data_IF_857978810253
#
_entry.id   IF_857978810253
#
_cell.length_a   1.000
_cell.length_b   1.000
_cell.length_c   1.000
_cell.angle_alpha   90.00
_cell.angle_beta   90.00
_cell.angle_gamma   90.00
#
_symmetry.space_group_name_H-M   'P 1'
#
loop_
_entity.id
_entity.type
_entity.pdbx_description
1 polymer ?
#
# COMPACT_ATOMS: atom_id res chain seq x y z
N UNK A 1 4.21 18.28 -3.08
CA UNK A 1 4.66 17.22 -2.43
C UNK A 1 4.76 16.38 -3.61
N UNK A 2 5.35 15.67 -3.93
CA UNK A 2 5.46 14.19 -5.10
C UNK A 2 5.26 13.29 -4.33
N UNK A 3 3.40 12.16 -4.21
CA UNK A 3 2.89 11.53 -3.28
C UNK A 3 2.95 10.12 -4.41
N UNK A 4 3.46 9.08 -3.92
CA UNK A 4 3.26 7.63 -4.35
C UNK A 4 2.28 7.28 -3.64
N UNK A 5 0.60 6.67 -4.01
CA UNK A 5 -0.34 5.74 -3.78
C UNK A 5 -0.22 4.89 -4.48
N UNK A 6 0.47 3.92 -3.83
CA UNK A 6 0.24 2.27 -4.32
C UNK A 6 -0.77 1.36 -3.91
N UNK A 7 -1.37 0.72 -4.94
CA UNK A 7 -2.80 0.41 -4.35
C UNK A 7 -4.27 1.26 -4.98
N UNK A 8 -3.90 2.28 -5.97
CA UNK A 8 -4.66 3.34 -6.25
C UNK A 8 -6.11 2.70 -6.66
N UNK A 9 -5.84 1.68 -7.29
CA UNK A 9 -7.41 1.57 -7.75
C UNK A 9 -8.35 0.96 -6.87
N UNK A 10 -8.14 0.84 -5.82
CA UNK A 10 -8.24 -0.09 -4.61
C UNK A 10 -9.55 1.21 -4.14
N UNK A 11 -9.98 0.58 -2.70
CA UNK A 11 -11.13 0.79 -2.07
C UNK A 11 -10.72 2.04 -1.28
N UNK A 12 -9.16 1.76 -0.63
CA UNK A 12 -9.12 2.98 0.56
C UNK A 12 -7.79 4.03 -0.41
N UNK A 13 -6.88 3.16 -1.61
CA UNK A 13 -5.97 4.46 -2.49
C UNK A 13 -6.67 5.48 -3.22
N UNK A 14 -7.95 4.81 -4.26
CA UNK A 14 -8.33 5.75 -4.93
C UNK A 14 -8.93 7.06 -3.94
N UNK A 15 -9.54 7.13 -3.12
CA UNK A 15 -10.19 8.06 -2.68
C UNK A 15 -9.16 9.14 -2.35
N UNK A 16 -7.92 8.64 -1.40
CA UNK A 16 -6.63 8.87 -0.87
C UNK A 16 -6.00 9.86 -1.65
N UNK A 17 -5.82 9.26 -2.89
CA UNK A 17 -4.98 9.41 -4.05
C UNK A 17 -6.01 10.97 -4.30
N UNK A 18 -7.32 11.05 -4.31
CA UNK A 18 -8.39 11.65 -4.71
C UNK A 18 -7.66 13.09 -3.88
N UNK A 19 -8.06 13.26 -2.93
CA UNK A 19 -8.01 13.95 -1.43
C UNK A 19 -6.51 14.25 -2.01
N UNK A 20 -5.46 13.79 -1.94
CA UNK A 20 -4.35 14.43 -1.60
C UNK A 20 -3.94 15.31 -2.56
N UNK A 21 -4.53 14.98 -4.30
CA UNK A 21 -4.34 15.33 -5.34
C UNK A 21 -5.41 16.94 -4.90
N UNK A 22 -6.57 17.05 -4.34
CA UNK A 22 -7.42 18.20 -3.80
C UNK A 22 -6.74 19.16 -3.21
N UNK A 23 -5.88 18.66 -2.32
CA UNK A 23 -4.68 19.52 -1.42
C UNK A 23 -3.87 20.03 -2.12
N UNK A 24 -3.15 19.93 -3.47
CA UNK A 24 -2.43 20.42 -4.18
C UNK A 24 -1.23 19.47 -4.39
N UNK A 25 -1.14 18.29 -3.94
CA UNK A 25 -0.18 17.83 -3.94
C UNK A 25 0.23 17.02 -5.49
N UNK A 26 1.18 17.03 -6.25
CA UNK A 26 1.89 15.94 -7.42
C UNK A 26 1.56 14.47 -6.91
N UNK A 27 0.10 13.81 -7.54
CA UNK A 27 0.06 12.28 -6.77
C UNK A 27 0.36 11.77 -7.68
N UNK A 28 0.77 10.05 -7.81
CA UNK A 28 1.09 9.36 -8.72
C UNK A 28 0.13 7.67 -8.01
N UNK A 29 -0.17 7.40 -8.94
CA UNK A 29 -0.89 6.04 -8.75
C UNK A 29 0.00 5.19 -9.01
N UNK A 30 0.68 3.72 -8.51
CA UNK A 30 1.41 2.28 -8.60
C UNK A 30 -0.09 1.20 -8.36
N UNK A 31 -0.79 0.90 -9.55
CA UNK A 31 -1.06 -0.18 -9.12
C UNK A 31 -1.19 -1.42 -10.49
N UNK A 32 -1.38 -2.49 -10.35
CA UNK A 32 -1.29 -3.96 -11.02
C UNK A 32 -2.81 -4.09 -11.31
N UNK A 33 -3.42 -3.43 -11.01
CA UNK A 33 -5.54 -3.99 -11.19
C UNK A 33 -5.64 -5.14 -11.02
N UNK A 34 -5.02 -6.09 -10.65
CA UNK A 34 -5.02 -7.75 -9.53
C UNK A 34 -6.58 -7.89 -9.14
N UNK A 35 -6.92 -6.74 -8.35
CA UNK A 35 -8.36 -6.75 -7.55
C UNK A 35 -9.37 -7.43 -9.00
N UNK A 36 -8.85 -6.88 -9.73
CA UNK A 36 -10.07 -6.95 -10.57
C UNK A 36 -10.13 -8.34 -11.44
N UNK A 37 -8.82 -9.00 -11.29
CA UNK A 37 -9.12 -10.41 -11.47
C UNK A 37 -9.76 -10.86 -10.62
N UNK A 38 -9.17 -11.09 -9.62
CA UNK A 38 -10.52 -11.93 -8.44
C UNK A 38 -11.31 -11.59 -8.32
N UNK A 39 -11.97 -10.23 -8.84
CA UNK A 39 -13.58 -10.42 -9.29
C UNK A 39 -14.37 -11.74 -10.18
N UNK A 40 -13.49 -11.51 -10.80
CA UNK A 40 -13.38 -12.35 -11.84
C UNK A 40 -12.98 -13.51 -11.95
N UNK A 41 -11.77 -14.35 -11.54
CA UNK A 41 -11.70 -15.25 -10.55
C UNK A 41 -12.93 -16.32 -9.95
N UNK A 42 -13.24 -14.98 -8.93
CA UNK A 42 -14.08 -15.62 -7.88
C UNK A 42 -16.33 -15.47 -8.54
N UNK A 43 -16.03 -14.87 -9.59
CA UNK A 43 -17.16 -15.20 -10.27
C UNK A 43 -18.32 -13.83 -9.43
N UNK A 44 -17.32 -12.69 -9.02
CA UNK A 44 -17.68 -11.29 -7.93
C UNK A 44 -17.86 -10.60 -9.03
N UNK A 45 -19.40 -9.65 -8.45
CA UNK A 45 -19.35 -8.58 -8.98
C UNK A 45 -18.99 -7.61 -7.65
N UNK A 46 -18.56 -5.93 -8.01
CA UNK A 46 -18.82 -4.98 -7.63
C UNK A 46 -20.31 -4.47 -6.98
N UNK A 47 -20.60 -4.46 -6.10
CA UNK A 47 -22.24 -3.70 -5.72
C UNK A 47 -22.58 -2.73 -6.57
N UNK A 48 -21.04 -1.90 -6.93
CA UNK A 48 -21.50 -0.70 -8.04
C UNK A 48 -20.80 -0.61 -8.93
N UNK A 49 -20.81 -0.73 -10.11
CA UNK A 49 -20.31 -0.90 -11.18
C UNK A 49 -18.95 0.24 -10.94
N UNK A 50 -17.77 -0.15 -11.15
CA UNK A 50 -16.46 0.44 -10.78
C UNK A 50 -15.68 0.93 -12.38
N UNK A 51 -15.85 2.30 -12.75
CA UNK A 51 -15.12 2.71 -14.15
C UNK A 51 -13.41 1.88 -13.82
N UNK A 52 -13.00 1.89 -15.24
CA UNK A 52 -11.68 1.78 -15.48
C UNK A 52 -11.11 2.90 -14.49
N UNK A 53 -9.62 2.33 -14.06
CA UNK A 53 -8.41 3.23 -13.30
C UNK A 53 -8.47 4.82 -14.11
N UNK A 54 -8.28 4.62 -15.91
CA UNK A 54 -8.09 5.28 -16.85
C UNK A 54 -8.96 6.34 -17.05
N UNK A 55 -10.74 5.72 -17.02
CA UNK A 55 -11.49 7.03 -17.00
C UNK A 55 -11.70 7.58 -15.88
N UNK A 56 -11.83 7.12 -14.24
CA UNK A 56 -11.80 7.90 -13.73
C UNK A 56 -10.39 8.98 -13.17
N UNK A 57 -9.18 8.76 -13.76
CA UNK A 57 -8.23 9.82 -14.04
C UNK A 57 -8.73 10.70 -15.00
N UNK A 58 -9.15 10.35 -15.91
CA UNK A 58 -9.50 11.54 -16.75
C UNK A 58 -10.98 12.20 -16.52
N UNK A 59 -11.79 11.50 -15.83
CA UNK A 59 -12.59 12.68 -15.15
C UNK A 59 -12.50 13.18 -13.98
N UNK A 60 -11.48 12.89 -13.10
CA UNK A 60 -10.74 13.37 -12.36
C UNK A 60 -10.32 14.90 -12.84
N UNK A 61 -9.41 14.90 -13.94
CA UNK A 61 -8.81 15.72 -14.40
C UNK A 61 -9.93 16.85 -15.48
N UNK A 62 -10.87 16.15 -16.04
CA UNK A 62 -12.38 16.97 -16.23
C UNK A 62 -12.75 17.65 -15.37
N UNK A 63 -13.02 17.18 -14.11
CA UNK A 63 -13.71 18.05 -13.21
C UNK A 63 -12.98 19.30 -12.31
N UNK A 64 -11.80 18.76 -12.30
CA UNK A 64 -10.79 19.45 -11.33
C UNK A 64 -9.73 20.48 -12.35
N UNK A 65 -9.48 19.77 -12.88
CA UNK A 65 -8.20 20.63 -13.55
C UNK A 65 -6.75 20.02 -12.96
N UNK A 66 -7.05 18.85 -11.86
CA UNK A 66 -5.76 18.38 -11.98
C UNK A 66 -5.46 17.01 -11.99
N UNK A 67 -3.99 17.06 -12.29
CA UNK A 67 -3.59 15.71 -13.32
C UNK A 67 -3.23 14.59 -11.73
N UNK A 68 -3.61 13.65 -11.79
CA UNK A 68 -2.79 12.09 -11.05
C UNK A 68 -2.41 11.79 -12.31
N UNK A 69 -0.93 11.30 -12.04
CA UNK A 69 -0.45 10.17 -12.98
C UNK A 69 -0.29 8.58 -12.33
N UNK A 70 -0.65 7.69 -13.77
CA UNK A 70 -0.39 6.23 -13.64
C UNK A 70 0.58 5.44 -13.90
N UNK A 71 0.63 4.40 -13.16
CA UNK A 71 2.00 3.45 -13.84
C UNK A 71 1.51 2.43 -13.49
N UNK A 72 0.68 1.07 -14.46
CA UNK A 72 0.21 0.21 -14.05
C UNK A 72 1.50 -0.99 -14.31
N UNK A 73 1.44 -1.33 -13.40
CA UNK A 73 2.78 -1.94 -12.74
C UNK A 73 2.79 -3.10 -10.91
N UNK A 74 3.06 -4.10 -10.99
CA UNK A 74 3.62 -4.85 -9.74
C UNK A 74 4.70 -4.68 -9.25
N UNK A 75 4.81 -4.52 -8.23
CA UNK A 75 5.84 -3.90 -6.97
C UNK A 75 6.58 -5.06 -6.58
N UNK A 76 6.14 -6.32 -6.75
CA UNK A 76 6.75 -7.36 -6.90
C UNK A 76 7.92 -7.65 -7.91
N UNK A 77 8.03 -6.64 -8.90
CA UNK A 77 9.31 -6.19 -9.95
C UNK A 77 9.88 -4.94 -9.47
N UNK A 78 10.78 -5.51 -8.88
CA UNK A 78 11.70 -4.16 -8.63
C UNK A 78 12.42 -3.38 -9.67
N UNK A 79 12.64 -4.05 -10.79
CA UNK A 79 13.07 -3.05 -12.09
C UNK A 79 11.91 -2.13 -12.11
N UNK A 80 10.95 -2.30 -12.10
CA UNK A 80 9.50 -1.21 -12.14
C UNK A 80 9.47 -0.13 -11.48
N UNK A 81 9.45 -0.91 -10.44
CA UNK A 81 9.88 -0.32 -9.05
C UNK A 81 10.52 0.74 -9.06
N UNK A 82 11.53 0.31 -9.46
CA UNK A 82 12.99 1.46 -9.55
C UNK A 82 12.64 2.19 -10.87
N UNK A 83 11.87 2.25 -11.64
CA UNK A 83 11.81 3.31 -12.85
C UNK A 83 11.14 4.32 -12.21
N UNK A 84 9.91 4.01 -11.53
CA UNK A 84 8.82 4.90 -11.07
C UNK A 84 9.63 5.95 -9.56
N UNK A 85 10.48 5.19 -9.15
CA UNK A 85 10.93 5.78 -8.06
C UNK A 85 12.07 6.93 -8.95
N UNK A 86 12.88 6.38 -9.50
CA UNK A 86 13.84 7.48 -10.75
C UNK A 86 13.15 8.23 -11.17
N UNK A 87 11.62 8.39 -11.41
CA UNK A 87 11.68 9.12 -12.12
C UNK A 87 10.30 10.35 -11.41
N UNK A 88 9.43 9.47 -10.67
CA UNK A 88 8.76 10.39 -10.16
C UNK A 88 9.07 10.72 -8.62
N UNK A 89 10.25 10.77 -8.32
CA UNK A 89 11.51 11.21 -6.86
C UNK A 89 10.39 11.04 -5.79
N UNK A 90 9.94 10.50 -5.27
CA UNK A 90 8.37 10.42 -4.16
C UNK A 90 9.37 11.21 -2.84
N UNK A 91 8.56 12.09 -2.47
CA UNK A 91 8.54 12.64 -1.16
C UNK A 91 7.65 11.72 -0.01
N UNK A 92 6.81 11.33 -0.53
CA UNK A 92 6.11 9.91 0.25
C UNK A 92 5.68 9.23 -0.42
N UNK A 93 5.63 7.85 -0.01
CA UNK A 93 5.07 6.69 -0.47
C UNK A 93 3.64 6.11 0.47
N UNK A 94 2.56 6.58 -0.02
CA UNK A 94 1.35 5.56 0.70
C UNK A 94 1.15 4.28 0.32
N UNK A 95 1.35 3.09 0.83
CA UNK A 95 1.32 1.75 0.75
C UNK A 95 0.25 0.88 0.81
N UNK A 96 -0.91 0.63 0.32
CA UNK A 96 -2.51 -0.11 -0.04
C UNK A 96 -2.16 -1.57 -0.83
N UNK A 97 -1.35 -1.10 -1.64
CA UNK A 97 -1.05 -2.54 -2.59
C UNK A 97 -0.49 -3.89 -1.83
N UNK A 98 -1.42 -4.61 -1.31
CA UNK A 98 -1.69 -5.60 -0.68
C UNK A 98 -2.88 -6.68 -0.77
N UNK A 99 -2.55 -7.60 -0.83
CA UNK A 99 -3.93 -9.00 -0.77
C UNK A 99 -4.09 -9.17 0.58
N UNK A 100 -5.39 -8.45 0.88
CA UNK A 100 -5.67 -8.34 1.96
C UNK A 100 -6.83 -9.12 2.56
N UNK A 101 -7.37 -10.30 1.74
CA UNK A 101 -8.50 -10.61 2.02
C UNK A 101 -8.02 -12.54 2.44
N UNK A 102 -7.79 -12.55 4.06
CA UNK A 102 -7.42 -13.66 4.64
C UNK A 102 -8.70 -14.88 3.46
N UNK A 103 -9.86 -15.09 3.42
CA UNK A 103 -10.34 -16.14 2.86
C UNK A 103 -9.64 -16.20 1.25
N UNK A 104 -9.70 -15.54 1.07
CA UNK A 104 -9.13 -15.56 -0.73
C UNK A 104 -7.33 -16.27 -0.67
N UNK A 105 -6.72 -16.29 0.37
CA UNK A 105 -5.41 -16.66 0.97
C UNK A 105 -5.52 -18.10 1.58
N UNK A 106 -6.77 -18.16 1.63
CA UNK A 106 -6.93 -19.92 2.27
C UNK A 106 -7.43 -20.72 1.16
N UNK A 107 -8.16 -20.52 0.36
CA UNK A 107 -8.89 -21.29 -0.82
C UNK A 107 -7.82 -22.57 -1.31
N UNK A 108 -6.49 -22.10 -1.41
CA UNK A 108 -5.46 -23.17 -1.66
C UNK A 108 -4.19 -22.81 -0.98
N UNK A 109 -2.85 -23.82 -1.50
CA UNK A 109 -1.50 -23.78 -1.53
C UNK A 109 -1.19 -22.01 -2.71
N UNK A 110 -1.49 -22.05 -4.01
CA UNK A 110 -1.56 -21.04 -4.41
C UNK A 110 -1.35 -19.73 -4.08
N UNK A 111 -2.72 -19.56 -3.55
CA UNK A 111 -3.38 -18.26 -3.33
C UNK A 111 -2.57 -18.10 -1.68
N UNK A 112 -2.30 -18.83 -1.29
CA UNK A 112 -1.59 -18.80 -0.28
C UNK A 112 0.02 -18.04 -0.54
N UNK A 113 0.39 -18.74 -1.58
CA UNK A 113 1.68 -18.35 -1.98
C UNK A 113 1.75 -17.11 -2.51
N UNK A 114 1.04 -16.43 -3.53
CA UNK A 114 0.70 -15.70 -3.68
C UNK A 114 0.71 -14.41 -2.73
N UNK A 115 -0.48 -14.54 -1.70
CA UNK A 115 -0.53 -14.11 -1.11
C UNK A 115 0.42 -13.21 -0.27
N UNK A 116 1.95 -14.18 0.37
CA UNK A 116 3.04 -13.64 1.34
C UNK A 116 3.55 -13.83 -0.05
N UNK A 117 4.19 -13.94 -1.47
CA UNK A 117 5.21 -13.48 -1.99
C UNK A 117 4.39 -11.35 -2.41
N UNK A 118 3.19 -11.40 -2.77
CA UNK A 118 2.92 -10.13 -2.71
C UNK A 118 3.11 -9.16 -1.54
N UNK A 119 2.51 -9.18 -0.47
CA UNK A 119 2.60 -8.87 0.93
C UNK A 119 3.64 -8.98 1.20
N UNK A 120 4.61 -9.31 0.97
CA UNK A 120 6.01 -9.54 1.64
C UNK A 120 7.38 -9.38 0.79
N UNK A 121 7.35 -9.68 -0.51
CA UNK A 121 8.31 -9.04 -1.15
C UNK A 121 8.06 -7.50 -1.94
N UNK A 122 6.46 -7.51 -1.99
CA UNK A 122 6.30 -6.50 -2.42
C UNK A 122 6.98 -5.11 -1.47
N UNK A 123 6.68 -5.68 -0.08
CA UNK A 123 7.00 -4.16 1.19
C UNK A 123 8.29 -4.42 1.08
N UNK A 124 8.99 -5.41 0.88
CA UNK A 124 10.46 -5.44 1.07
C UNK A 124 11.22 -4.76 -0.40
N UNK A 125 10.85 -4.45 -1.54
CA UNK A 125 11.02 -4.01 -2.56
C UNK A 125 10.85 -2.41 -2.21
N UNK A 126 10.00 -1.95 -1.58
CA UNK A 126 9.33 -0.86 -1.12
C UNK A 126 10.35 -0.27 -0.81
N UNK A 127 11.42 -0.97 0.57
CA UNK A 127 11.92 -0.37 1.34
C UNK A 127 13.44 -0.27 1.22
N UNK A 128 13.64 -1.42 -0.21
CA UNK A 128 14.79 -1.06 -0.66
C UNK A 128 15.04 0.35 -1.78
N UNK A 129 14.10 0.24 -2.83
CA UNK A 129 13.30 1.40 -3.50
C UNK A 129 13.73 2.62 -2.64
N UNK A 130 12.56 2.58 -1.24
CA UNK A 130 13.39 4.31 -1.14
C UNK A 130 14.28 3.86 -0.16
N UNK A 131 15.86 3.39 0.27
CA UNK A 131 16.58 3.09 0.55
C UNK A 131 17.83 3.74 -0.38
N UNK A 132 17.59 3.22 -1.27
CA UNK A 132 18.56 3.04 -2.96
C UNK A 132 18.31 4.59 -3.93
N UNK A 133 16.98 5.15 -3.83
CA UNK A 133 16.47 6.10 -4.75
C UNK A 133 16.02 7.52 -4.16
N UNK A 134 15.22 7.27 -2.90
CA UNK A 134 14.81 8.56 -1.90
C UNK A 134 15.13 8.52 -0.48
N UNK A 135 16.04 8.01 0.19
CA UNK A 135 15.87 7.73 1.69
C UNK A 135 15.23 8.40 2.33
N UNK A 136 15.26 9.86 2.14
CA UNK A 136 14.47 10.37 3.08
C UNK A 136 12.74 10.55 2.29
N UNK A 137 12.35 10.05 1.79
CA UNK A 137 10.83 9.32 0.98
C UNK A 137 10.05 9.06 2.48
N UNK A 138 8.96 9.83 2.85
CA UNK A 138 7.44 9.24 3.97
C UNK A 138 7.27 7.88 3.39
N UNK A 139 7.59 7.07 3.88
CA UNK A 139 6.42 5.83 4.22
C UNK A 139 5.55 5.62 5.12
N UNK A 140 4.49 5.94 4.46
CA UNK A 140 2.92 5.12 5.30
C UNK A 140 2.63 3.99 4.64
N UNK A 141 2.74 3.01 5.69
CA UNK A 141 1.76 1.80 5.33
C UNK A 141 0.73 1.63 6.08
N UNK A 142 -0.19 1.09 5.76
CA UNK A 142 -1.66 0.78 6.62
C UNK A 142 -0.84 -1.11 7.09
N UNK A 143 -1.04 -0.91 8.27
CA UNK A 143 -0.89 -2.45 8.90
C UNK A 143 -1.91 -2.94 9.32
N UNK A 144 -2.47 -4.06 10.01
CA UNK A 144 -3.19 -4.83 10.41
C UNK A 144 -3.99 -4.05 12.06
N UNK A 145 -5.34 -3.91 12.61
CA UNK A 145 -5.36 -4.22 13.93
C UNK A 145 -4.82 -5.66 14.32
N UNK A 146 -4.75 -6.93 13.87
CA UNK A 146 -4.40 -8.38 14.26
C UNK A 146 -2.78 -8.08 14.48
N UNK A 147 -2.03 -6.58 14.62
CA UNK A 147 -0.16 -6.80 14.80
C UNK A 147 -0.40 -7.49 16.36
N UNK A 148 -1.35 -7.04 16.78
CA UNK A 148 -0.88 -7.25 19.07
C UNK A 148 -1.95 -8.19 19.36
N UNK A 149 -2.64 -9.19 18.34
CA UNK A 149 -3.59 -9.78 19.05
C UNK A 149 -4.48 -9.39 19.80
N UNK A 150 -4.75 -10.19 20.81
CA UNK A 150 -5.28 -10.00 22.48
C UNK A 150 -4.73 -9.63 23.41
N UNK A 151 -3.81 -8.73 23.59
CA UNK A 151 -2.94 -9.33 24.57
C UNK A 151 -4.00 -8.33 26.05
N UNK A 152 -3.78 -9.12 27.48
CA UNK A 152 -3.98 -8.82 28.68
C UNK A 152 -3.34 -7.43 29.09
N UNK A 153 -2.28 -6.83 28.31
CA UNK A 153 -1.92 -5.48 29.02
C UNK A 153 -2.19 -4.82 28.02
N UNK A 154 -2.42 -3.27 28.55
CA UNK A 154 -2.47 -2.05 27.78
C UNK A 154 -1.61 -1.93 26.72
N UNK A 155 -1.14 -1.79 25.58
CA UNK A 155 -0.28 -1.31 24.92
C UNK A 155 -0.33 -0.09 24.04
N UNK A 156 1.01 0.64 24.81
CA UNK A 156 0.84 2.13 24.33
C UNK A 156 2.29 2.29 23.21
N UNK A 157 1.95 3.11 22.48
CA UNK A 157 2.90 3.81 21.43
C UNK A 157 4.25 4.28 22.20
N UNK A 158 5.27 3.54 21.55
CA UNK A 158 6.35 4.36 22.30
C UNK A 158 7.77 3.44 23.02
N UNK A 159 7.62 4.01 24.20
CA UNK A 159 8.81 2.81 25.04
C UNK A 159 8.66 2.17 25.96
N UNK A 160 8.39 0.93 26.01
CA UNK A 160 8.12 0.43 27.30
C UNK A 160 9.41 -0.26 28.38
N UNK A 161 9.08 -0.22 29.02
CA UNK A 161 10.06 -0.91 30.27
C UNK A 161 9.72 -2.43 30.71
N UNK A 162 10.82 -3.47 30.16
CA UNK A 162 10.16 -4.98 30.52
C UNK A 162 11.59 -5.51 31.32
N UNK A 163 10.84 -5.98 32.44
CA UNK A 163 11.68 -6.79 33.55
C UNK A 163 12.11 -8.11 33.32
N UNK A 164 12.69 -8.69 32.58
CA UNK A 164 13.05 -10.45 32.68
C UNK A 164 14.27 -10.44 33.83
N UNK A 165 13.83 -11.88 34.85
CA UNK A 165 15.13 -12.39 35.30
C UNK A 165 16.31 -11.36 36.19
N UNK A 166 15.24 -10.08 36.51
CA UNK A 166 16.39 -9.29 37.12
C UNK A 166 17.10 -8.60 36.30
N UNK A 167 17.04 -8.60 34.85
CA UNK A 167 17.57 -7.29 33.47
C UNK A 167 16.18 -6.47 33.48
N UNK A 168 16.97 -5.16 33.24
CA UNK A 168 15.52 -3.92 32.95
C UNK A 168 16.32 -3.79 31.09
N UNK A 169 15.21 -3.95 30.37
CA UNK A 169 15.29 -2.71 29.28
C UNK A 169 14.28 -2.45 28.96
N UNK A 170 14.74 -1.13 27.68
CA UNK A 170 13.90 -0.44 27.16
C UNK A 170 13.32 -0.55 25.58
N UNK A 171 12.29 -1.12 25.82
CA UNK A 171 11.69 -1.58 24.61
C UNK A 171 11.27 -0.77 23.06
N UNK A 172 11.49 -0.56 21.94
CA UNK A 172 10.77 0.61 21.19
C UNK A 172 9.33 -0.21 20.98
N UNK A 173 8.13 0.12 21.42
CA UNK A 173 7.20 -0.65 20.96
C UNK A 173 5.98 0.04 20.00
N UNK A 174 6.47 0.05 18.65
CA UNK A 174 5.61 0.91 18.02
C UNK A 174 5.46 0.04 16.53
N UNK A 175 4.51 0.29 16.27
CA UNK A 175 3.66 -0.55 14.84
C UNK A 175 4.50 -0.45 13.38
#
# INVERSE_FOLDING_TARGET
MRIIVAGGDGFCGWPTALYLSEKGHEVTIVDNLVRREYDKELNSNSVTPIASLEERVAKWKELTGKEIKVYEGDLNHYDFLSLVFKQERPEAFVHFAEQRSAPYSMIDREHAVYTHQNNVIGNLNVLYAIKEFEPDCHLIKLGTMGEYGQPNIDIEEGYIEVEHKGRKDCLLYTS
#
